data_IF_421127775243
#
_entry.id   IF_421127775243
#
_cell.length_a   1.000
_cell.length_b   1.000
_cell.length_c   1.000
_cell.angle_alpha   90.00
_cell.angle_beta   90.00
_cell.angle_gamma   90.00
#
_symmetry.space_group_name_H-M   'P 1'
#
loop_
_entity.id
_entity.type
_entity.pdbx_description
1 polymer ?
#
# COMPACT_ATOMS: atom_id res chain seq x y z
N UNK A 1 9.87 15.19 -62.00
CA UNK A 1 9.40 15.79 -60.47
C UNK A 1 7.81 16.19 -60.56
N UNK A 2 7.10 15.92 -59.70
CA UNK A 2 5.83 16.61 -59.20
C UNK A 2 5.86 16.15 -57.84
N UNK A 3 5.07 17.93 -57.47
CA UNK A 3 5.16 18.77 -56.90
C UNK A 3 4.14 18.34 -55.63
N UNK A 4 4.60 18.18 -54.44
CA UNK A 4 3.63 17.45 -53.24
C UNK A 4 3.12 18.77 -52.93
N UNK A 5 1.95 18.56 -52.57
CA UNK A 5 0.81 20.03 -52.21
C UNK A 5 1.16 19.72 -50.34
N UNK A 6 1.37 21.35 -49.72
CA UNK A 6 1.48 21.02 -48.25
C UNK A 6 0.25 21.32 -47.82
N UNK A 7 -0.45 20.36 -47.22
CA UNK A 7 -2.10 20.65 -46.35
C UNK A 7 -1.34 20.57 -44.85
N UNK A 8 -2.20 21.51 -44.49
CA UNK A 8 -2.47 22.25 -43.07
C UNK A 8 -2.55 21.59 -42.02
N UNK A 9 -1.66 22.06 -40.85
CA UNK A 9 -1.51 21.77 -39.48
C UNK A 9 -3.00 22.52 -39.00
N UNK A 10 -3.97 21.77 -38.70
CA UNK A 10 -4.89 22.35 -38.05
C UNK A 10 -6.67 21.05 -37.39
N UNK A 11 -6.57 20.16 -38.08
CA UNK A 11 -6.98 19.21 -37.93
C UNK A 11 -6.32 18.28 -37.41
N UNK A 12 -6.12 18.01 -36.20
CA UNK A 12 -5.49 16.86 -35.20
C UNK A 12 -6.11 17.14 -33.64
N UNK A 13 -6.97 17.65 -33.70
CA UNK A 13 -7.64 17.79 -31.86
C UNK A 13 -8.54 17.10 -31.72
N UNK A 14 -9.28 16.09 -31.79
CA UNK A 14 -10.27 15.30 -31.02
C UNK A 14 -10.31 13.96 -30.67
N UNK A 15 -9.05 13.29 -30.66
CA UNK A 15 -9.52 11.56 -30.07
C UNK A 15 -9.26 11.61 -28.45
N UNK A 16 -10.18 12.15 -28.13
CA UNK A 16 -10.42 12.32 -26.55
C UNK A 16 -10.50 10.97 -26.09
N UNK A 17 -9.68 10.64 -25.05
CA UNK A 17 -9.90 8.84 -24.60
C UNK A 17 -11.49 8.95 -24.35
N UNK A 18 -12.13 8.14 -24.57
CA UNK A 18 -13.32 8.03 -24.16
C UNK A 18 -13.37 6.84 -22.66
N UNK A 19 -13.61 7.75 -22.03
CA UNK A 19 -14.50 7.28 -20.77
C UNK A 19 -15.71 5.95 -21.10
N UNK A 20 -15.15 5.04 -21.30
CA UNK A 20 -15.92 4.02 -20.99
C UNK A 20 -16.51 3.34 -20.25
N UNK A 21 -17.75 4.16 -20.55
CA UNK A 21 -18.77 3.43 -19.38
C UNK A 21 -18.89 2.72 -18.06
N UNK A 22 -19.37 4.00 -17.12
CA UNK A 22 -20.28 3.16 -15.86
C UNK A 22 -20.14 1.81 -15.19
N UNK A 23 -18.45 1.75 -14.74
CA UNK A 23 -18.54 0.68 -14.44
C UNK A 23 -18.46 0.71 -12.75
N UNK A 24 -19.30 0.95 -11.87
CA UNK A 24 -19.59 1.37 -10.24
C UNK A 24 -18.54 0.46 -9.85
N UNK A 25 -17.48 0.86 -8.74
CA UNK A 25 -16.50 0.44 -7.98
C UNK A 25 -18.06 -0.39 -7.02
N UNK A 26 -17.33 -1.82 -7.29
CA UNK A 26 -17.97 -2.20 -6.66
C UNK A 26 -19.64 -3.25 -6.54
N UNK A 27 -19.90 -3.08 -7.87
CA UNK A 27 -20.90 -3.92 -8.69
C UNK A 27 -20.03 -5.87 -8.67
N UNK A 28 -18.70 -5.84 -9.20
CA UNK A 28 -18.09 -7.40 -9.17
C UNK A 28 -17.39 -7.50 -7.55
N UNK A 29 -18.67 -8.40 -6.90
CA UNK A 29 -17.93 -9.10 -5.35
C UNK A 29 -16.82 -9.56 -5.82
N UNK A 30 -15.37 -9.18 -6.43
CA UNK A 30 -14.13 -9.80 -6.37
C UNK A 30 -13.93 -10.14 -4.80
N UNK A 31 -13.51 -11.40 -5.22
CA UNK A 31 -13.09 -11.74 -3.27
C UNK A 31 -11.90 -11.13 -2.60
N UNK A 32 -11.25 -10.34 -3.08
CA UNK A 32 -10.99 -8.98 -2.51
C UNK A 32 -11.08 -7.47 -2.52
N UNK A 33 -12.65 -7.58 -2.67
CA UNK A 33 -13.38 -6.45 -2.31
C UNK A 33 -13.09 -5.83 -0.88
N UNK A 34 -13.27 -4.36 -0.40
CA UNK A 34 -13.86 -4.34 1.15
C UNK A 34 -15.09 -4.46 0.98
N UNK A 35 -15.54 -5.31 2.11
CA UNK A 35 -16.66 -5.06 2.63
C UNK A 35 -16.78 -5.33 3.78
N UNK A 36 -18.91 -4.90 4.38
CA UNK A 36 -19.03 -4.76 5.55
C UNK A 36 -18.56 -3.39 5.68
N UNK A 37 -18.14 -2.04 5.41
CA UNK A 37 -18.11 -0.61 5.25
C UNK A 37 -19.96 -0.30 4.55
N UNK A 38 -19.67 1.12 5.03
CA UNK A 38 -21.27 2.17 4.58
C UNK A 38 -20.93 3.45 4.96
N UNK A 39 -22.56 4.00 4.49
CA UNK A 39 -22.44 5.61 5.29
C UNK A 39 -23.59 6.30 5.42
N UNK A 40 -25.07 4.63 5.68
CA UNK A 40 -26.16 5.10 6.06
C UNK A 40 -26.47 6.26 6.79
N UNK A 41 -25.63 6.35 8.01
CA UNK A 41 -25.93 7.29 9.18
C UNK A 41 -24.34 7.87 9.77
N UNK A 42 -23.78 8.25 10.52
CA UNK A 42 -22.87 8.68 11.38
C UNK A 42 -22.45 7.43 12.26
N UNK A 43 -22.79 6.47 12.63
CA UNK A 43 -22.28 5.65 13.25
C UNK A 43 -21.73 4.57 12.29
N UNK A 44 -22.30 3.69 11.46
CA UNK A 44 -22.01 3.60 9.95
C UNK A 44 -20.66 3.74 9.12
N UNK A 45 -20.50 5.62 9.27
CA UNK A 45 -19.37 5.92 8.48
C UNK A 45 -18.28 5.86 9.83
N UNK A 46 -18.64 5.67 10.54
CA UNK A 46 -17.32 5.87 12.33
C UNK A 46 -16.85 4.27 11.99
N UNK A 47 -17.98 3.24 11.91
CA UNK A 47 -17.42 1.95 11.42
C UNK A 47 -16.73 1.78 10.48
N UNK A 48 -16.71 2.12 9.28
CA UNK A 48 -15.98 2.09 8.18
C UNK A 48 -14.71 2.78 8.27
N UNK A 49 -14.51 3.58 8.99
CA UNK A 49 -13.32 4.19 9.50
C UNK A 49 -12.41 3.76 10.26
N UNK A 50 -13.28 2.54 11.07
CA UNK A 50 -12.84 1.84 12.07
C UNK A 50 -11.90 0.50 11.16
N UNK A 51 -13.00 -0.21 10.69
CA UNK A 51 -12.67 -1.34 9.60
C UNK A 51 -11.29 -1.10 8.74
N UNK A 52 -11.22 0.61 8.62
CA UNK A 52 -10.01 0.82 7.57
C UNK A 52 -9.22 1.16 8.37
N UNK A 53 -8.58 1.28 9.42
CA UNK A 53 -7.54 1.14 10.64
C UNK A 53 -6.51 0.51 10.44
N UNK A 54 -5.29 0.27 10.63
CA UNK A 54 -4.24 0.11 10.07
C UNK A 54 -3.78 -0.44 8.88
N UNK A 55 -4.74 -0.57 8.22
CA UNK A 55 -4.58 -0.60 6.12
C UNK A 55 -3.63 0.44 5.66
N UNK A 56 -3.07 0.39 4.44
CA UNK A 56 -2.42 1.49 3.65
C UNK A 56 -3.23 2.55 3.67
N UNK A 57 -2.34 3.47 4.09
CA UNK A 57 -3.26 5.27 4.17
C UNK A 57 -3.38 5.26 2.83
N UNK A 58 -2.97 5.09 1.70
CA UNK A 58 -3.33 5.54 0.38
C UNK A 58 -4.70 4.33 0.26
N UNK A 59 -4.93 3.67 0.72
CA UNK A 59 -5.68 2.80 0.50
C UNK A 59 -7.03 3.15 1.11
N UNK A 60 -6.56 3.63 2.35
CA UNK A 60 -7.97 4.02 3.17
C UNK A 60 -8.40 5.28 2.27
N UNK A 61 -7.49 6.43 1.92
CA UNK A 61 -7.77 7.59 1.63
C UNK A 61 -8.53 7.15 0.09
N UNK A 62 -8.58 6.24 -0.74
CA UNK A 62 -9.04 5.72 -2.44
C UNK A 62 -10.57 5.35 -1.58
N UNK A 63 -10.55 3.93 -0.66
CA UNK A 63 -12.26 3.63 -0.01
C UNK A 63 -12.87 5.12 0.31
N UNK A 64 -11.96 5.75 1.20
CA UNK A 64 -13.48 6.68 1.78
C UNK A 64 -13.54 7.93 1.15
N UNK A 65 -12.80 8.65 0.37
CA UNK A 65 -13.07 9.17 -0.80
C UNK A 65 -14.28 8.84 -2.04
N UNK A 66 -14.12 7.74 -2.36
CA UNK A 66 -15.47 6.99 -2.81
C UNK A 66 -16.85 7.15 -2.11
N UNK A 67 -16.47 6.65 -0.87
CA UNK A 67 -17.76 6.71 -0.38
C UNK A 67 -18.21 8.10 0.15
N UNK A 68 -17.36 8.94 0.25
CA UNK A 68 -17.56 10.60 0.33
C UNK A 68 -18.32 11.24 -0.50
N UNK A 69 -18.12 10.42 -2.08
CA UNK A 69 -18.64 10.85 -3.06
C UNK A 69 -19.52 10.43 -3.11
N UNK A 70 -20.08 9.51 -2.81
CA UNK A 70 -21.08 8.43 -3.40
C UNK A 70 -22.28 8.80 -2.40
N UNK A 71 -21.96 9.08 -1.18
CA UNK A 71 -22.92 9.84 -0.17
C UNK A 71 -23.19 11.25 -0.52
N UNK A 72 -22.49 11.96 -0.90
CA UNK A 72 -22.94 13.50 -1.98
C UNK A 72 -23.55 13.33 -2.90
N UNK A 73 -23.28 12.45 -3.57
CA UNK A 73 -24.23 12.45 -4.40
C UNK A 73 -26.07 11.63 -3.49
N UNK A 74 -25.92 10.95 -3.16
CA UNK A 74 -27.17 10.17 -2.67
C UNK A 74 -27.73 11.05 -1.66
N UNK A 75 -27.42 12.14 -1.24
CA UNK A 75 -27.32 13.13 0.00
C UNK A 75 -28.26 14.05 -1.20
N UNK A 76 -27.71 14.14 -2.20
CA UNK A 76 -28.42 15.54 -3.42
C UNK A 76 -29.54 14.79 -3.61
N UNK A 77 -30.10 13.53 -3.41
CA UNK A 77 -31.36 12.84 -4.53
C UNK A 77 -31.99 12.59 -3.15
N UNK A 78 -31.99 12.61 -1.84
CA UNK A 78 -32.77 12.21 -0.78
C UNK A 78 -33.51 13.03 -0.77
N UNK A 79 -35.13 12.68 0.00
CA UNK A 79 -35.96 14.13 0.14
C UNK A 79 -36.35 13.54 1.23
N UNK A 80 -36.43 12.61 2.38
CA UNK A 80 -36.61 12.39 3.64
C UNK A 80 -35.85 12.83 4.37
N UNK A 81 -36.19 14.40 5.40
CA UNK A 81 -35.29 14.80 6.39
C UNK A 81 -34.67 13.93 6.83
N UNK A 82 -35.18 12.73 7.65
CA UNK A 82 -34.67 12.15 8.76
C UNK A 82 -33.13 11.54 7.81
N UNK A 83 -33.37 10.65 6.79
CA UNK A 83 -32.49 10.31 5.93
C UNK A 83 -31.20 10.93 5.57
N UNK A 84 -31.93 12.67 5.33
CA UNK A 84 -31.14 13.81 4.95
C UNK A 84 -30.06 14.05 6.49
N UNK A 85 -30.96 14.13 7.11
CA UNK A 85 -29.42 14.60 8.43
C UNK A 85 -29.00 13.29 8.18
N UNK A 86 -28.85 11.94 8.26
CA UNK A 86 -28.13 10.96 8.76
C UNK A 86 -26.87 11.15 7.65
N UNK A 87 -27.50 11.07 6.58
CA UNK A 87 -26.36 10.99 5.69
C UNK A 87 -25.42 12.36 5.61
N UNK A 88 -26.26 13.92 6.27
CA UNK A 88 -25.35 14.67 6.06
C UNK A 88 -23.78 14.44 7.34
N UNK A 89 -24.94 13.68 8.51
CA UNK A 89 -23.90 13.71 9.17
C UNK A 89 -22.52 12.47 9.03
N UNK A 90 -23.03 11.26 8.11
CA UNK A 90 -22.02 10.49 7.52
C UNK A 90 -20.85 11.26 6.43
N UNK A 91 -21.29 11.97 6.13
CA UNK A 91 -20.22 12.94 4.76
C UNK A 91 -19.18 13.96 5.74
N UNK A 92 -20.06 14.19 6.77
CA UNK A 92 -19.41 15.44 7.29
C UNK A 92 -18.15 14.14 8.06
N UNK A 93 -18.25 13.13 8.87
CA UNK A 93 -17.51 12.19 9.13
C UNK A 93 -16.49 11.36 8.37
N UNK A 94 -16.69 11.64 6.98
CA UNK A 94 -15.64 11.44 5.80
C UNK A 94 -15.08 12.76 5.50
N UNK A 95 -15.55 13.85 5.65
CA UNK A 95 -15.14 14.76 5.17
C UNK A 95 -14.06 15.71 5.96
N UNK A 96 -14.25 15.27 7.84
CA UNK A 96 -13.13 15.59 8.72
C UNK A 96 -11.84 14.85 8.61
N UNK A 97 -12.07 13.49 8.33
CA UNK A 97 -11.00 12.23 7.70
C UNK A 97 -10.28 12.64 6.67
N UNK A 98 -10.68 13.31 5.51
CA UNK A 98 -10.24 13.43 4.50
C UNK A 98 -9.36 15.09 4.28
N UNK A 99 -9.84 15.73 5.08
CA UNK A 99 -9.25 17.08 5.29
C UNK A 99 -8.04 17.00 6.31
N UNK A 100 -7.81 16.42 7.40
CA UNK A 100 -7.03 15.30 8.18
C UNK A 100 -5.74 14.85 7.32
N UNK A 101 -6.27 14.29 6.42
CA UNK A 101 -5.46 13.45 5.53
C UNK A 101 -4.60 14.39 4.58
N UNK A 102 -5.36 15.28 4.04
CA UNK A 102 -4.71 16.27 3.57
C UNK A 102 -3.75 17.37 3.87
N UNK A 103 -4.55 17.95 5.00
CA UNK A 103 -3.78 18.81 6.34
C UNK A 103 -2.09 18.16 6.97
N UNK A 104 -2.24 17.05 7.33
CA UNK A 104 -1.40 16.36 7.76
C UNK A 104 -0.28 16.04 7.11
N UNK A 105 -0.52 15.70 5.55
CA UNK A 105 -0.04 15.17 4.56
C UNK A 105 0.18 13.48 4.99
N UNK A 106 -0.72 13.19 5.32
CA UNK A 106 -1.00 11.50 5.54
C UNK A 106 -0.69 10.74 4.62
N UNK A 107 -0.76 11.00 3.46
CA UNK A 107 0.22 10.58 2.20
C UNK A 107 1.31 9.84 2.45
N UNK A 108 2.66 10.80 3.36
CA UNK A 108 3.62 10.54 3.75
C UNK A 108 3.99 9.37 5.00
N UNK A 109 3.00 8.66 5.26
CA UNK A 109 2.68 7.87 6.23
C UNK A 109 3.00 6.37 5.56
N UNK A 110 3.17 6.39 4.30
CA UNK A 110 2.68 5.27 3.53
C UNK A 110 4.09 4.41 3.48
N UNK A 111 3.49 3.10 4.09
CA UNK A 111 4.58 1.65 4.25
C UNK A 111 4.76 1.26 3.00
N UNK A 112 5.13 1.87 1.96
CA UNK A 112 5.56 1.32 0.07
C UNK A 112 5.80 -0.53 0.57
N UNK A 113 5.50 -1.27 -0.41
CA UNK A 113 5.85 -2.56 -0.43
C UNK A 113 7.42 -2.76 -1.36
N UNK A 114 8.29 -3.66 -0.53
CA UNK A 114 9.17 -4.08 -1.09
C UNK A 114 8.86 -5.06 -1.79
N UNK A 115 9.11 -5.79 -3.15
CA UNK A 115 8.84 -6.80 -3.91
C UNK A 115 9.63 -7.63 -3.06
N UNK A 116 8.86 -9.19 -3.51
CA UNK A 116 8.94 -10.14 -2.92
C UNK A 116 10.54 -10.65 -2.73
N UNK A 117 11.02 -10.67 -3.97
CA UNK A 117 12.59 -11.26 -3.99
C UNK A 117 13.14 -9.88 -3.68
N UNK A 118 13.07 -9.05 -3.64
CA UNK A 118 13.88 -7.91 -2.75
C UNK A 118 14.16 -8.21 -1.24
N UNK A 119 12.86 -8.71 -0.53
CA UNK A 119 13.02 -9.03 0.82
C UNK A 119 14.26 -10.38 0.80
N UNK A 120 13.73 -10.94 0.40
CA UNK A 120 14.51 -12.47 0.13
C UNK A 120 15.73 -12.27 0.47
N UNK A 121 16.46 -11.30 -0.34
CA UNK A 121 17.38 -11.08 -0.43
C UNK A 121 18.46 -10.73 -0.06
N UNK A 122 17.45 -10.25 1.52
CA UNK A 122 18.34 -9.76 2.91
C UNK A 122 18.28 -10.75 3.91
N UNK A 123 17.88 -11.92 3.52
CA UNK A 123 17.07 -12.84 4.41
C UNK A 123 18.11 -13.61 5.56
N UNK A 124 18.91 -14.11 4.68
CA UNK A 124 20.17 -14.47 5.39
C UNK A 124 21.54 -13.58 5.85
N UNK A 125 21.24 -12.05 5.60
CA UNK A 125 21.67 -11.32 6.31
C UNK A 125 20.80 -10.87 7.76
N UNK A 126 19.69 -10.68 7.87
CA UNK A 126 18.89 -10.62 8.54
C UNK A 126 18.92 -11.85 10.05
N UNK A 127 19.15 -13.11 9.54
CA UNK A 127 18.87 -14.34 10.23
C UNK A 127 20.83 -14.32 11.04
N UNK A 128 21.36 -13.80 10.45
CA UNK A 128 23.04 -13.61 10.99
C UNK A 128 23.26 -12.49 11.84
N UNK A 129 22.18 -11.46 11.17
CA UNK A 129 22.05 -10.36 12.99
C UNK A 129 21.13 -10.46 13.68
N UNK A 130 20.47 -11.57 13.53
CA UNK A 130 19.13 -12.18 14.47
C UNK A 130 18.11 -10.77 14.44
N UNK A 131 17.56 -10.58 13.62
CA UNK A 131 16.29 -10.11 13.28
C UNK A 131 14.92 -10.70 13.29
N UNK A 132 15.45 -12.18 12.73
CA UNK A 132 14.16 -13.03 12.23
C UNK A 132 14.26 -14.61 13.49
N UNK A 133 14.53 -13.94 14.65
CA UNK A 133 14.98 -14.97 15.16
C UNK A 133 13.69 -14.97 16.26
N UNK A 134 12.18 -14.52 15.68
CA UNK A 134 10.93 -15.01 16.63
C UNK A 134 10.32 -16.00 16.58
N UNK A 135 9.08 -16.42 17.69
CA UNK A 135 8.27 -17.44 17.39
C UNK A 135 7.28 -16.83 16.59
N UNK A 136 6.86 -18.41 15.67
CA UNK A 136 5.63 -18.21 14.90
C UNK A 136 6.33 -17.34 13.32
N UNK A 137 5.33 -17.57 12.34
CA UNK A 137 5.51 -17.16 10.92
C UNK A 137 6.01 -15.60 10.61
N UNK A 138 7.10 -15.38 9.93
CA UNK A 138 7.59 -13.96 10.21
C UNK A 138 7.08 -13.19 8.51
N UNK A 139 6.78 -12.37 8.63
CA UNK A 139 5.95 -11.53 7.34
C UNK A 139 6.52 -11.99 6.38
N UNK A 140 7.76 -12.32 6.08
CA UNK A 140 8.71 -12.67 4.87
C UNK A 140 7.81 -14.18 4.54
N UNK A 141 7.69 -15.18 5.42
CA UNK A 141 6.83 -16.66 5.35
C UNK A 141 5.22 -16.08 4.89
N UNK A 142 4.97 -15.27 5.33
CA UNK A 142 3.37 -15.18 4.77
C UNK A 142 3.24 -14.19 3.67
N UNK A 143 4.43 -13.52 3.26
CA UNK A 143 4.16 -12.85 1.90
C UNK A 143 4.74 -13.67 0.84
N UNK A 144 6.05 -14.74 1.01
CA UNK A 144 6.42 -15.38 0.14
C UNK A 144 4.74 -16.85 -0.27
N UNK A 145 3.87 -16.80 1.35
CA UNK A 145 2.62 -17.82 0.68
C UNK A 145 1.65 -16.83 -0.06
N UNK A 146 1.84 -15.65 -0.01
CA UNK A 146 0.68 -14.83 -1.29
C UNK A 146 1.60 -14.53 -2.64
N UNK A 147 2.56 -14.71 -2.60
CA UNK A 147 3.66 -14.23 -3.98
C UNK A 147 4.12 -13.21 -3.79
N UNK A 148 3.75 -12.17 -3.04
CA UNK A 148 3.90 -11.12 -3.20
C UNK A 148 2.86 -9.86 -3.54
N UNK A 149 1.71 -10.95 -3.06
CA UNK A 149 0.41 -10.04 -3.58
C UNK A 149 -0.26 -9.71 -2.61
N UNK A 150 -0.81 -8.11 -2.45
CA UNK A 150 -1.15 -7.53 -1.22
C UNK A 150 -2.37 -7.99 -1.19
N UNK A 151 -2.99 -8.24 -2.49
CA UNK A 151 -4.57 -8.44 -2.84
C UNK A 151 -4.78 -9.64 -1.34
N UNK A 152 -4.14 -11.01 -1.56
CA UNK A 152 -4.12 -12.03 -0.90
C UNK A 152 -3.56 -11.36 0.91
N UNK A 153 -2.95 -10.73 0.99
CA UNK A 153 -1.90 -9.86 2.11
C UNK A 153 -3.72 -9.75 3.24
N UNK A 154 -4.84 -8.66 2.24
CA UNK A 154 -5.74 -7.68 2.63
C UNK A 154 -6.65 -8.88 3.33
N UNK A 155 -6.50 -10.12 3.16
CA UNK A 155 -8.15 -11.09 3.22
C UNK A 155 -7.84 -12.24 3.96
N UNK A 156 -5.68 -12.24 4.08
CA UNK A 156 -5.45 -13.48 5.10
C UNK A 156 -5.50 -12.76 6.42
N UNK A 157 -6.22 -13.90 7.61
CA UNK A 157 -5.83 -13.75 8.70
C UNK A 157 -4.64 -13.93 9.19
N UNK A 158 -4.41 -13.25 10.13
CA UNK A 158 -3.30 -13.66 11.26
C UNK A 158 -3.98 -14.25 12.58
N UNK A 159 -3.33 -15.64 12.58
CA UNK A 159 -3.82 -16.65 13.55
C UNK A 159 -3.71 -15.99 14.72
N UNK A 160 -5.03 -16.30 15.27
CA UNK A 160 -5.21 -15.58 16.72
C UNK A 160 -5.75 -14.20 16.93
N UNK A 161 -5.87 -13.66 16.01
CA UNK A 161 -6.56 -12.15 15.79
C UNK A 161 -7.15 -11.95 14.54
N UNK A 162 -8.07 -10.78 15.41
CA UNK A 162 -8.88 -9.94 14.40
C UNK A 162 -8.91 -9.21 13.39
N UNK A 163 -7.40 -9.27 12.56
CA UNK A 163 -6.93 -8.86 11.75
C UNK A 163 -6.36 -8.97 10.70
N UNK A 164 -6.36 -8.63 9.65
CA UNK A 164 -5.31 -9.82 8.53
C UNK A 164 -3.59 -9.24 8.30
N UNK A 165 -3.10 -9.75 7.68
CA UNK A 165 -2.32 -9.42 7.38
C UNK A 165 -1.21 -8.18 7.02
N UNK A 166 -2.04 -7.42 5.99
CA UNK A 166 -1.22 -6.24 5.73
C UNK A 166 -1.97 -4.95 6.95
N UNK A 167 -2.56 -5.19 7.66
CA UNK A 167 -2.80 -4.69 8.93
C UNK A 167 -1.89 -4.52 10.06
N UNK A 168 -1.46 -6.04 10.06
CA UNK A 168 -0.65 -6.59 11.50
C UNK A 168 0.65 -6.08 10.80
N UNK A 169 1.07 -6.16 9.41
CA UNK A 169 2.32 -5.34 8.92
C UNK A 169 2.78 -4.28 9.49
N UNK A 170 1.65 -3.24 8.86
CA UNK A 170 1.43 -1.86 8.87
C UNK A 170 1.70 -1.28 10.55
N UNK A 171 1.44 -1.94 11.47
CA UNK A 171 1.23 -1.86 12.74
C UNK A 171 2.25 -2.43 13.66
N UNK A 172 3.38 -3.08 13.04
CA UNK A 172 4.33 -3.58 13.27
C UNK A 172 5.75 -2.38 12.89
N UNK A 173 5.94 -1.61 11.50
CA UNK A 173 6.21 -1.19 10.50
C UNK A 173 6.35 0.17 11.63
N UNK A 174 5.13 0.87 12.19
CA UNK A 174 4.84 2.09 12.41
C UNK A 174 5.99 2.35 14.18
N UNK A 175 5.67 1.63 15.09
CA UNK A 175 6.84 1.75 16.29
C UNK A 175 8.47 1.73 15.54
N UNK A 176 8.70 0.99 14.93
CA UNK A 176 10.12 0.64 14.24
C UNK A 176 10.72 2.02 13.25
N UNK A 177 9.63 2.58 13.13
CA UNK A 177 10.10 3.74 12.15
C UNK A 177 10.02 5.06 12.94
N UNK A 178 8.81 5.08 13.60
CA UNK A 178 9.09 6.09 14.61
C UNK A 178 10.31 6.15 15.92
N UNK A 179 11.16 5.14 16.01
CA UNK A 179 12.43 4.49 17.27
C UNK A 179 13.47 4.99 15.94
N UNK A 180 13.10 5.03 14.88
CA UNK A 180 14.37 4.97 13.74
C UNK A 180 14.63 6.37 13.77
N UNK A 181 13.43 6.96 13.44
CA UNK A 181 13.62 8.51 13.16
C UNK A 181 14.03 9.14 14.70
N UNK A 182 13.75 9.12 15.97
CA UNK A 182 13.87 9.23 17.01
C UNK A 182 15.63 9.46 17.38
N UNK A 183 16.14 7.95 17.29
CA UNK A 183 17.48 7.62 17.51
C UNK A 183 18.24 8.18 16.47
N UNK A 184 17.77 8.87 15.27
CA UNK A 184 18.49 9.01 14.17
C UNK A 184 19.46 8.28 13.62
N UNK A 185 18.99 6.94 13.89
CA UNK A 185 20.13 5.72 13.75
C UNK A 185 20.44 5.60 12.21
N UNK A 186 21.67 5.37 11.38
CA UNK A 186 21.78 5.18 10.32
C UNK A 186 21.55 3.89 9.69
N UNK A 187 20.80 4.23 8.21
CA UNK A 187 20.21 3.24 7.45
C UNK A 187 21.34 2.19 6.78
N UNK A 188 22.73 2.03 6.89
CA UNK A 188 23.75 1.35 6.77
C UNK A 188 24.77 1.75 7.43
N UNK A 189 24.99 0.51 7.68
CA UNK A 189 26.79 0.38 8.30
C UNK A 189 28.01 0.63 7.15
N UNK A 190 28.46 1.21 8.11
CA UNK A 190 29.97 1.83 6.92
C UNK A 190 30.76 1.00 5.69
N UNK A 191 30.17 -0.77 5.97
CA UNK A 191 30.32 -1.32 4.97
C UNK A 191 29.08 -0.93 3.73
N UNK A 192 28.41 -0.33 4.08
CA UNK A 192 27.34 -0.37 2.95
C UNK A 192 25.96 -1.21 3.00
N UNK A 193 26.07 -2.18 3.81
CA UNK A 193 25.16 -3.22 4.20
C UNK A 193 23.86 -2.13 5.08
N UNK A 194 22.58 -2.76 5.22
CA UNK A 194 21.68 -2.34 5.76
C UNK A 194 21.92 -2.44 7.14
N UNK A 195 21.50 -1.78 8.24
CA UNK A 195 21.95 -1.88 9.76
C UNK A 195 21.02 -2.54 10.28
N UNK A 196 20.96 -3.23 11.43
CA UNK A 196 20.54 -4.40 12.24
C UNK A 196 18.92 -3.53 11.97
N UNK A 197 18.63 -2.08 12.54
CA UNK A 197 17.25 -1.56 12.45
C UNK A 197 16.75 -1.27 11.13
N UNK A 198 17.21 -1.75 10.06
CA UNK A 198 16.91 -0.88 8.78
C UNK A 198 16.70 -2.78 7.97
N UNK A 199 17.39 -3.37 8.42
CA UNK A 199 16.99 -5.20 7.96
C UNK A 199 15.53 -5.00 8.88
N UNK A 200 15.63 -5.03 10.23
CA UNK A 200 13.94 -5.09 10.79
C UNK A 200 12.89 -4.37 9.95
N UNK A 201 13.19 -3.02 9.30
CA UNK A 201 12.17 -2.50 8.37
C UNK A 201 12.03 -3.71 7.05
N UNK A 202 13.21 -3.95 6.51
CA UNK A 202 13.20 -4.83 4.99
C UNK A 202 12.42 -5.83 4.96
N UNK A 203 13.08 -6.50 6.58
CA UNK A 203 12.01 -8.11 6.31
C UNK A 203 10.27 -8.12 6.95
N UNK A 204 10.01 -6.64 7.05
CA UNK A 204 8.45 -6.48 7.10
C UNK A 204 8.47 -5.74 5.50
N UNK A 205 9.10 -5.97 4.81
CA UNK A 205 8.91 -6.01 3.39
C UNK A 205 8.67 -3.74 3.01
N UNK A 206 9.42 -3.26 3.97
CA UNK A 206 9.41 -1.82 3.88
C UNK A 206 10.97 -1.12 3.77
N UNK A 207 11.19 -0.05 3.45
CA UNK A 207 12.32 0.59 3.35
C UNK A 207 12.39 2.06 3.02
N UNK A 208 12.32 3.42 3.47
CA UNK A 208 12.53 4.33 3.33
C UNK A 208 13.21 4.96 1.76
N UNK A 209 14.66 4.01 2.15
CA UNK A 209 15.26 3.94 0.94
C UNK A 209 15.22 2.64 0.13
N UNK A 210 13.72 2.26 -0.73
CA UNK A 210 13.32 1.63 -1.38
C UNK A 210 14.21 1.59 -2.51
N UNK A 211 14.60 2.17 -3.14
CA UNK A 211 15.59 2.48 -4.44
C UNK A 211 17.06 2.19 -4.30
N UNK A 212 17.11 2.32 -3.10
CA UNK A 212 18.90 1.57 -2.82
C UNK A 212 18.68 0.61 -2.08
N UNK A 213 18.10 -0.23 -1.46
CA UNK A 213 17.89 -1.28 -1.11
C UNK A 213 17.57 -2.52 -2.15
N UNK A 214 16.72 -2.11 -3.50
CA UNK A 214 16.66 -2.44 -4.27
C UNK A 214 17.83 -2.69 -4.94
N UNK A 215 18.82 -1.94 -5.46
CA UNK A 215 19.79 -2.03 -6.22
C UNK A 215 21.29 -2.64 -5.36
N UNK A 216 20.51 -3.05 -4.24
CA UNK A 216 21.50 -3.64 -2.95
C UNK A 216 21.29 -5.06 -3.19
N UNK A 217 20.30 -5.63 -3.55
CA UNK A 217 18.88 -7.20 -3.90
C UNK A 217 20.19 -7.21 -4.92
N UNK A 218 19.68 -6.80 -5.77
CA UNK A 218 20.31 -6.83 -7.57
C UNK A 218 21.92 -6.88 -7.46
N UNK A 219 22.61 -6.11 -7.25
CA UNK A 219 24.09 -6.51 -6.56
C UNK A 219 24.24 -7.61 -6.34
N UNK A 220 23.93 -8.38 -4.58
CA UNK A 220 24.33 -9.57 -4.29
C UNK A 220 23.48 -10.67 -5.14
N UNK A 221 22.74 -10.74 -6.13
CA UNK A 221 22.17 -11.72 -6.48
C UNK A 221 22.88 -11.75 -8.10
N UNK A 222 23.57 -10.80 -8.65
CA UNK A 222 24.80 -10.51 -9.87
C UNK A 222 26.03 -11.65 -9.24
N UNK A 223 26.48 -10.89 -7.95
CA UNK A 223 27.98 -11.73 -7.44
C UNK A 223 27.58 -13.11 -7.32
N UNK A 224 25.95 -13.94 -6.40
CA UNK A 224 25.65 -15.27 -6.35
C UNK A 224 25.36 -15.72 -7.80
N UNK A 225 25.25 -15.20 -8.93
CA UNK A 225 25.63 -15.97 -10.20
C UNK A 225 26.85 -15.95 -10.44
N UNK A 226 27.32 -15.65 -10.37
CA UNK A 226 28.97 -15.31 -10.91
C UNK A 226 29.64 -16.67 -10.30
N UNK A 227 30.01 -16.61 -8.96
CA UNK A 227 29.83 -17.76 -8.27
C UNK A 227 30.04 -18.88 -8.56
N UNK A 228 28.83 -19.33 -8.97
CA UNK A 228 27.78 -20.23 -9.43
C UNK A 228 28.25 -20.60 -10.77
N UNK A 229 28.82 -19.64 -11.90
CA UNK A 229 29.11 -20.37 -13.20
C UNK A 229 30.71 -20.54 -12.89
N UNK A 230 31.53 -20.00 -12.13
CA UNK A 230 32.80 -20.43 -11.82
C UNK A 230 33.33 -22.13 -11.57
N UNK A 231 32.85 -22.51 -10.31
CA UNK A 231 32.10 -23.77 -9.82
C UNK A 231 32.36 -25.18 -10.58
N UNK A 232 30.95 -24.83 -11.59
CA UNK A 232 30.62 -25.78 -12.93
C UNK A 232 31.53 -25.65 -13.88
N UNK A 233 32.55 -25.02 -13.80
CA UNK A 233 33.97 -25.00 -15.30
C UNK A 233 35.19 -25.36 -14.00
N UNK A 234 35.01 -26.08 -13.18
CA UNK A 234 36.43 -26.42 -12.17
C UNK A 234 36.84 -28.08 -12.71
#
# INVERSE_FOLDING_TARGET
MPKVKSESTAERRSEGSGWQGGQLFGSENTETTFTGGGFKDKEKAKETLKLLDGRDINYQYQVINSMFNRAKVILKRTKDAEKVKNLQEAVSTFEDWLDDYKTHSRSKENFGYLPLDTVHAFERLAKEQGVLNGKGPTFLQVYEEADGDLKKLRVKKVDGADTTWDIHRNRNLKPLVEKLNKDNEPLYTSKGQPSKQHLALIVWGYSPEAGKVKKLAAAGAKEAKKSSSEDESS
#
